data_IF_723150587314
#
_entry.id   IF_723150587314
#
_cell.length_a   1.000
_cell.length_b   1.000
_cell.length_c   1.000
_cell.angle_alpha   90.00
_cell.angle_beta   90.00
_cell.angle_gamma   90.00
#
_symmetry.space_group_name_H-M   'P 1'
#
loop_
_entity.id
_entity.type
_entity.pdbx_description
1 polymer ?
#
# COMPACT_ATOMS: atom_id res chain seq x y z
N UNK A 1 -3.80 21.71 10.40
CA UNK A 1 -3.35 20.69 10.27
C UNK A 1 -2.75 19.43 11.49
N UNK A 2 -2.46 19.54 12.00
CA UNK A 2 -2.94 18.36 13.68
C UNK A 2 -3.86 17.57 13.62
N UNK A 3 -4.86 18.00 13.52
CA UNK A 3 -6.02 17.08 13.84
C UNK A 3 -6.41 16.18 12.40
N UNK A 4 -6.54 16.63 11.09
CA UNK A 4 -5.85 15.68 10.36
C UNK A 4 -4.65 14.40 10.11
N UNK A 5 -3.26 15.05 11.04
CA UNK A 5 -2.49 14.46 10.87
C UNK A 5 -2.89 13.06 11.93
N UNK A 6 -3.62 13.20 13.04
CA UNK A 6 -4.80 12.03 13.99
C UNK A 6 -5.35 11.53 13.61
N UNK A 7 -6.12 11.66 12.91
CA UNK A 7 -6.94 10.88 11.72
C UNK A 7 -6.52 10.16 10.52
N UNK A 8 -5.24 10.69 10.13
CA UNK A 8 -5.02 9.76 9.27
C UNK A 8 -4.18 8.90 9.78
N UNK A 9 -3.06 9.25 10.58
CA UNK A 9 -2.33 8.38 10.91
C UNK A 9 -3.31 6.98 11.37
N UNK A 10 -3.90 6.49 11.94
CA UNK A 10 -4.69 5.02 12.22
C UNK A 10 -4.80 4.24 11.10
N UNK A 11 -4.82 5.24 9.93
CA UNK A 11 -5.53 4.54 8.81
C UNK A 11 -4.33 4.15 7.94
N UNK A 12 -3.27 5.07 7.73
CA UNK A 12 -2.13 4.87 7.66
C UNK A 12 -1.42 3.39 7.91
N UNK A 13 -1.18 3.55 9.58
CA UNK A 13 -1.06 2.15 10.06
C UNK A 13 -1.14 0.87 9.86
N UNK A 14 -2.88 1.06 9.25
CA UNK A 14 -3.54 -0.34 9.18
C UNK A 14 -3.49 -0.46 7.51
N UNK A 15 -3.37 0.44 6.34
CA UNK A 15 -2.77 0.51 5.28
C UNK A 15 -1.00 0.08 5.17
N UNK A 16 -0.35 -0.10 6.17
CA UNK A 16 1.26 -0.37 5.63
C UNK A 16 1.03 -1.59 6.21
N UNK A 17 0.57 -2.04 7.92
CA UNK A 17 0.77 -3.69 7.99
C UNK A 17 -0.22 -4.79 6.79
N UNK A 18 -0.65 -3.68 6.59
CA UNK A 18 -1.63 -5.04 5.45
C UNK A 18 -0.65 -5.21 4.25
N UNK A 19 0.41 -4.07 3.59
CA UNK A 19 1.20 -3.82 2.81
C UNK A 19 2.26 -5.01 3.43
N UNK A 20 2.89 -5.20 4.38
CA UNK A 20 4.00 -5.72 5.06
C UNK A 20 3.24 -7.59 4.87
N UNK A 21 1.97 -7.69 5.60
CA UNK A 21 1.69 -8.88 5.39
C UNK A 21 1.20 -9.31 3.91
N UNK A 22 0.66 -8.49 2.90
CA UNK A 22 0.85 -8.86 2.22
C UNK A 22 1.93 -9.62 1.29
N UNK A 23 3.06 -8.44 1.09
CA UNK A 23 4.45 -8.85 0.88
C UNK A 23 4.70 -10.26 1.52
N UNK A 24 4.95 -10.37 2.98
CA UNK A 24 5.40 -11.58 3.65
C UNK A 24 4.58 -13.15 3.16
N UNK A 25 3.42 -13.00 2.92
CA UNK A 25 2.03 -13.91 1.99
C UNK A 25 2.85 -14.42 0.85
N UNK A 26 3.07 -13.46 0.18
CA UNK A 26 4.05 -13.66 -1.11
C UNK A 26 4.81 -13.85 -1.61
N UNK A 27 5.58 -13.58 -0.75
CA UNK A 27 7.37 -13.84 -0.65
C UNK A 27 7.63 -12.37 -1.41
N UNK A 28 7.20 -11.16 -1.30
CA UNK A 28 7.77 -10.13 -2.03
C UNK A 28 8.78 -9.33 -1.55
N UNK A 29 9.92 -9.24 -1.48
CA UNK A 29 11.27 -8.28 -0.69
C UNK A 29 10.77 -6.72 -1.11
N UNK A 30 10.04 -6.12 -1.73
CA UNK A 30 9.55 -5.39 -2.61
C UNK A 30 8.44 -4.86 -2.59
N UNK A 31 8.36 -3.46 -1.94
CA UNK A 31 6.67 -3.00 -2.87
C UNK A 31 7.17 -1.44 -3.03
N UNK A 32 6.85 -0.98 -4.41
CA UNK A 32 6.81 0.32 -4.43
C UNK A 32 5.62 1.05 -4.89
N UNK A 33 5.53 2.24 -4.60
CA UNK A 33 4.28 3.23 -4.38
C UNK A 33 4.41 3.82 -5.83
N UNK A 34 3.29 3.60 -6.79
CA UNK A 34 3.70 4.22 -8.45
C UNK A 34 3.42 5.30 -8.01
N UNK A 35 2.49 6.16 -7.53
CA UNK A 35 2.49 7.49 -6.88
C UNK A 35 4.08 8.30 -7.03
N UNK A 36 4.65 8.06 -5.57
CA UNK A 36 5.30 8.66 -5.00
C UNK A 36 7.11 8.18 -5.52
N UNK A 37 7.29 6.81 -6.19
CA UNK A 37 7.91 6.11 -5.97
C UNK A 37 9.41 7.00 -7.56
N UNK A 38 10.02 7.75 -6.73
CA UNK A 38 11.13 8.53 -7.62
C UNK A 38 11.79 7.47 -8.20
N UNK A 39 12.17 7.43 -9.76
CA UNK A 39 12.66 6.47 -10.15
C UNK A 39 11.96 5.06 -11.07
N UNK A 40 10.67 5.32 -10.83
CA UNK A 40 9.88 4.09 -11.47
C UNK A 40 9.17 4.78 -12.45
N UNK A 41 9.80 4.47 -13.98
CA UNK A 41 9.75 5.09 -15.08
C UNK A 41 8.63 4.32 -15.41
N UNK A 42 8.36 3.07 -16.02
CA UNK A 42 7.37 2.40 -16.23
C UNK A 42 7.04 0.81 -15.47
N UNK A 43 5.79 0.59 -14.99
CA UNK A 43 5.51 -1.08 -14.99
C UNK A 43 4.05 -1.59 -15.33
N UNK A 44 3.67 -2.77 -15.78
CA UNK A 44 2.56 -3.08 -16.08
C UNK A 44 1.63 -3.39 -15.00
N UNK A 45 0.42 -3.56 -15.63
CA UNK A 45 -0.96 -3.49 -14.77
C UNK A 45 -0.39 -4.83 -13.81
N UNK A 46 -0.02 -5.56 -14.10
CA UNK A 46 -0.36 -7.12 -13.41
C UNK A 46 0.39 -6.38 -12.23
N UNK A 47 1.59 -5.93 -11.99
CA UNK A 47 2.17 -5.76 -10.50
C UNK A 47 1.65 -4.53 -9.86
N UNK A 48 0.58 -4.43 -10.24
CA UNK A 48 -0.49 -3.32 -9.35
C UNK A 48 -1.14 -4.13 -8.71
N UNK A 49 -1.14 -4.00 -7.36
CA UNK A 49 -1.41 -4.97 -6.39
C UNK A 49 -2.91 -4.10 -4.97
N UNK A 50 -3.07 -3.01 -5.95
CA UNK A 50 -4.37 -1.95 -4.71
C UNK A 50 -5.56 -2.64 -4.51
N UNK A 51 -5.72 -3.51 -5.83
CA UNK A 51 -6.94 -4.67 -5.69
C UNK A 51 -7.34 -5.13 -4.92
N UNK A 52 -6.11 -6.22 -4.61
CA UNK A 52 -5.60 -7.32 -3.44
C UNK A 52 -5.69 -6.64 -2.14
N UNK A 53 -5.16 -5.62 -2.40
CA UNK A 53 -4.87 -4.76 -1.01
C UNK A 53 -6.43 -4.40 -0.37
N UNK A 54 -7.42 -3.53 -1.09
CA UNK A 54 -8.34 -2.93 -0.95
C UNK A 54 -9.34 -4.28 -0.47
N UNK A 55 -9.66 -5.44 -1.02
CA UNK A 55 -10.00 -6.65 -1.09
C UNK A 55 -9.55 -6.88 0.23
N UNK A 56 -8.20 -7.20 0.85
CA UNK A 56 -7.66 -7.66 2.11
C UNK A 56 -8.06 -7.13 3.39
N UNK A 57 -7.96 -5.22 2.94
CA UNK A 57 -8.39 -4.16 3.97
C UNK A 57 -9.99 -4.26 4.05
N UNK A 58 -10.95 -5.23 3.65
CA UNK A 58 -12.31 -4.84 3.43
C UNK A 58 -13.03 -4.03 2.88
N UNK A 59 -12.15 -3.03 1.88
CA UNK A 59 -12.72 -2.07 1.64
C UNK A 59 -12.69 -1.75 0.19
N UNK A 60 -14.29 -1.31 -0.26
CA UNK A 60 -14.38 -1.18 -1.54
C UNK A 60 -13.50 -0.12 -2.79
#
# INVERSE_FOLDING_TARGET
FLKRQELVAPVQEKVFSAIEDFAADRGYDLIFDKAGSTGLLFTSDEYDKTADLKKRLGVK
#
